data_IF_653271251196
#
_entry.id   IF_653271251196
#
_cell.length_a   1.000
_cell.length_b   1.000
_cell.length_c   1.000
_cell.angle_alpha   90.00
_cell.angle_beta   90.00
_cell.angle_gamma   90.00
#
_symmetry.space_group_name_H-M   'P 1'
#
loop_
_entity.id
_entity.type
_entity.pdbx_description
1 polymer ?
#
# COMPACT_ATOMS: atom_id res chain seq x y z
N UNK A 1 25.48 -38.59 -4.81
CA UNK A 1 24.42 -37.71 -5.75
C UNK A 1 23.57 -38.86 -6.37
N UNK A 2 22.47 -39.73 -6.02
CA UNK A 2 22.01 -40.76 -7.27
C UNK A 2 21.78 -40.18 -8.65
N UNK A 3 21.94 -41.53 -9.35
CA UNK A 3 22.01 -41.72 -11.04
C UNK A 3 20.70 -40.32 -11.52
N UNK A 4 19.41 -40.41 -10.67
CA UNK A 4 18.63 -39.38 -10.97
C UNK A 4 18.53 -37.95 -11.02
N UNK A 5 19.72 -37.77 -9.59
CA UNK A 5 20.22 -36.12 -9.59
C UNK A 5 20.81 -35.72 -10.35
N UNK A 6 21.96 -36.52 -10.77
CA UNK A 6 22.71 -36.61 -12.01
C UNK A 6 22.00 -36.05 -13.70
N UNK A 7 21.07 -36.84 -13.91
CA UNK A 7 21.04 -36.82 -14.93
C UNK A 7 19.42 -35.41 -15.51
N UNK A 8 19.14 -35.20 -13.96
CA UNK A 8 18.32 -33.70 -13.46
C UNK A 8 19.22 -32.33 -13.84
N UNK A 9 20.43 -32.31 -13.35
CA UNK A 9 21.72 -31.31 -13.42
C UNK A 9 22.26 -31.12 -14.31
N UNK A 10 22.11 -32.66 -15.66
CA UNK A 10 22.65 -32.01 -16.75
C UNK A 10 21.62 -31.42 -17.85
N UNK A 11 20.47 -31.94 -17.16
CA UNK A 11 19.39 -31.33 -18.16
C UNK A 11 18.80 -30.26 -18.44
N UNK A 12 19.09 -29.40 -16.75
CA UNK A 12 18.96 -27.83 -16.38
C UNK A 12 20.55 -27.50 -16.92
N UNK A 13 21.25 -27.70 -16.93
CA UNK A 13 22.42 -27.04 -17.49
C UNK A 13 22.53 -27.23 -19.23
N UNK A 14 22.04 -27.68 -19.50
CA UNK A 14 21.74 -27.93 -21.35
C UNK A 14 20.39 -26.67 -21.15
N UNK A 15 19.50 -27.00 -20.56
CA UNK A 15 18.39 -25.77 -21.03
C UNK A 15 18.57 -24.12 -20.40
N UNK A 16 19.36 -24.25 -19.95
CA UNK A 16 19.49 -23.03 -19.14
C UNK A 16 21.05 -22.65 -20.53
N UNK A 17 21.98 -23.81 -20.84
CA UNK A 17 22.80 -23.02 -22.32
C UNK A 17 21.74 -22.99 -24.19
N UNK A 18 20.92 -23.63 -24.10
CA UNK A 18 19.82 -23.60 -24.62
C UNK A 18 19.35 -22.44 -25.28
N UNK A 19 18.96 -21.44 -24.25
CA UNK A 19 18.54 -20.03 -24.87
C UNK A 19 17.16 -19.53 -25.22
N UNK A 20 16.39 -20.95 -25.42
CA UNK A 20 14.87 -21.15 -25.91
C UNK A 20 14.11 -21.21 -24.72
N UNK A 21 12.54 -20.32 -25.25
CA UNK A 21 11.17 -20.24 -24.59
C UNK A 21 10.78 -21.34 -23.41
N UNK A 22 10.99 -22.18 -24.18
CA UNK A 22 10.71 -23.77 -23.78
C UNK A 22 12.06 -24.26 -22.65
N UNK A 23 13.15 -24.02 -23.15
CA UNK A 23 14.45 -24.02 -21.81
C UNK A 23 14.11 -23.48 -20.95
N UNK A 24 14.00 -21.76 -20.48
CA UNK A 24 13.60 -20.93 -19.90
C UNK A 24 12.52 -21.48 -18.81
N UNK A 25 11.54 -22.11 -19.67
CA UNK A 25 10.21 -22.90 -19.06
C UNK A 25 10.38 -23.92 -18.05
N UNK A 26 11.35 -24.70 -18.95
CA UNK A 26 12.09 -26.22 -17.84
C UNK A 26 12.90 -25.66 -17.09
N UNK A 27 13.43 -24.84 -16.73
CA UNK A 27 13.89 -24.19 -15.94
C UNK A 27 13.86 -23.78 -14.62
N UNK A 28 12.25 -22.69 -15.17
CA UNK A 28 12.02 -22.62 -14.29
C UNK A 28 10.82 -22.96 -12.97
N UNK A 29 10.37 -23.87 -14.05
CA UNK A 29 9.75 -25.25 -13.46
C UNK A 29 10.61 -26.03 -12.61
N UNK A 30 11.44 -26.81 -12.99
CA UNK A 30 12.68 -27.43 -11.95
C UNK A 30 13.37 -26.49 -11.04
N UNK A 31 13.63 -25.02 -11.04
CA UNK A 31 13.73 -24.58 -10.36
C UNK A 31 12.93 -24.22 -8.77
N UNK A 32 11.89 -24.20 -9.35
CA UNK A 32 10.55 -23.81 -8.51
C UNK A 32 10.33 -25.07 -8.27
N UNK A 33 10.29 -26.53 -8.30
CA UNK A 33 10.07 -27.98 -7.97
C UNK A 33 11.66 -27.93 -6.77
N UNK A 34 12.27 -27.75 -7.26
CA UNK A 34 13.36 -27.91 -6.24
C UNK A 34 13.22 -26.82 -4.82
N UNK A 35 13.05 -25.71 -5.45
CA UNK A 35 12.94 -24.76 -4.05
C UNK A 35 11.47 -25.22 -3.04
N UNK A 36 10.36 -25.70 -3.92
CA UNK A 36 9.65 -26.54 -3.33
C UNK A 36 9.75 -27.93 -2.76
N UNK A 37 10.86 -28.33 -3.41
CA UNK A 37 11.32 -29.93 -2.27
C UNK A 37 12.66 -29.13 -1.15
N UNK A 38 13.34 -28.17 -1.37
CA UNK A 38 14.34 -27.85 -0.27
C UNK A 38 12.99 -26.93 0.46
N UNK A 39 11.97 -26.32 0.14
CA UNK A 39 10.89 -26.19 1.36
C UNK A 39 10.73 -27.26 1.98
N UNK A 40 10.35 -28.46 1.45
CA UNK A 40 9.96 -29.66 1.59
C UNK A 40 10.91 -30.26 2.71
N UNK A 41 12.29 -29.83 2.41
CA UNK A 41 13.16 -30.55 3.50
C UNK A 41 13.36 -29.64 4.81
N UNK A 42 13.39 -28.23 4.64
CA UNK A 42 13.04 -27.37 5.37
C UNK A 42 12.34 -27.15 6.92
N UNK A 43 10.73 -27.49 5.53
CA UNK A 43 9.47 -27.71 6.38
C UNK A 43 9.27 -29.45 7.37
N UNK A 44 10.86 -30.02 7.46
CA UNK A 44 10.48 -31.00 8.91
C UNK A 44 10.77 -29.46 10.26
N UNK A 45 10.52 -28.73 10.50
CA UNK A 45 10.58 -27.62 11.57
C UNK A 45 9.20 -26.93 11.16
N UNK A 46 7.89 -27.30 12.79
CA UNK A 46 6.90 -26.49 12.57
C UNK A 46 6.82 -24.90 12.70
N UNK A 47 8.02 -24.05 12.81
CA UNK A 47 7.63 -23.12 13.44
C UNK A 47 8.43 -22.18 11.81
N UNK A 48 8.64 -22.66 10.64
CA UNK A 48 8.97 -22.17 9.10
C UNK A 48 7.53 -22.43 8.32
N UNK A 49 6.53 -23.43 8.71
CA UNK A 49 5.61 -23.41 8.50
C UNK A 49 4.35 -21.84 8.68
N UNK A 50 4.45 -21.71 9.74
CA UNK A 50 3.92 -20.77 10.12
C UNK A 50 4.21 -19.15 9.81
N UNK A 51 5.38 -19.16 9.40
CA UNK A 51 6.36 -18.06 8.99
C UNK A 51 6.05 -17.96 7.30
N UNK A 52 6.03 -19.16 6.54
CA UNK A 52 5.68 -18.73 5.39
C UNK A 52 4.33 -18.54 5.31
N UNK A 53 3.32 -19.09 5.94
CA UNK A 53 1.96 -19.15 5.87
C UNK A 53 1.72 -17.52 6.42
N UNK A 54 2.35 -17.30 6.86
CA UNK A 54 2.35 -15.40 7.66
C UNK A 54 2.61 -14.55 6.88
N UNK A 55 3.98 -14.75 5.78
CA UNK A 55 4.82 -14.15 4.47
C UNK A 55 3.04 -14.19 3.56
N UNK A 56 2.60 -15.44 3.19
CA UNK A 56 1.56 -15.55 2.15
C UNK A 56 -0.11 -14.62 2.66
N UNK A 57 -0.28 -14.27 3.73
CA UNK A 57 -1.26 -13.89 4.27
C UNK A 57 -0.62 -12.14 4.33
N UNK A 58 0.13 -11.98 4.51
CA UNK A 58 0.88 -10.94 5.09
C UNK A 58 0.87 -10.17 3.43
N UNK A 59 1.17 -11.06 2.28
CA UNK A 59 1.34 -10.66 1.23
C UNK A 59 -0.16 -10.55 0.06
N UNK A 60 -1.16 -11.30 0.45
CA UNK A 60 -2.10 -11.34 0.04
C UNK A 60 -3.12 -9.97 0.75
N UNK A 61 -2.80 -9.50 2.24
CA UNK A 61 -2.91 -8.06 2.05
C UNK A 61 -2.86 -7.21 1.29
N UNK A 62 -1.71 -6.61 0.81
CA UNK A 62 -0.99 -6.26 0.10
C UNK A 62 -1.69 -5.75 -1.49
N UNK A 63 -2.74 -6.39 -1.50
CA UNK A 63 -2.98 -6.28 -3.33
C UNK A 63 -4.40 -5.30 -3.21
N UNK A 64 -4.91 -4.53 -2.13
CA UNK A 64 -6.06 -4.09 -1.72
C UNK A 64 -5.69 -2.60 -2.00
N UNK A 65 -5.90 -1.38 -2.76
CA UNK A 65 -5.52 -0.26 -2.82
C UNK A 65 -6.15 0.71 -1.45
N UNK A 66 -5.35 0.39 -0.56
CA UNK A 66 -5.79 1.18 0.76
C UNK A 66 -5.37 2.56 1.00
N UNK A 67 -5.88 3.59 0.74
CA UNK A 67 -5.25 4.96 1.11
C UNK A 67 -6.08 5.90 2.48
N UNK A 68 -5.09 6.55 3.20
CA UNK A 68 -5.68 7.51 4.33
C UNK A 68 -5.95 8.83 3.63
N UNK A 69 -6.71 9.50 4.39
CA UNK A 69 -7.07 10.45 3.56
C UNK A 69 -6.73 11.32 5.37
N UNK A 70 -5.86 12.96 4.61
CA UNK A 70 -4.95 13.72 5.77
C UNK A 70 -4.97 14.94 5.44
N UNK A 71 -5.52 16.14 5.86
CA UNK A 71 -5.60 17.11 5.88
C UNK A 71 -6.23 17.79 7.01
N UNK A 72 -6.54 19.49 6.98
CA UNK A 72 -6.98 20.25 7.69
C UNK A 72 -8.71 19.99 8.34
N UNK A 73 -8.49 19.84 9.45
CA UNK A 73 -9.88 19.62 10.04
C UNK A 73 -10.00 20.71 11.09
N UNK A 74 -9.45 21.15 11.75
CA UNK A 74 -9.98 22.19 13.39
C UNK A 74 -10.15 23.46 12.73
N UNK A 75 -10.59 24.27 12.94
CA UNK A 75 -11.20 25.67 12.21
C UNK A 75 -11.67 26.01 11.38
N UNK A 76 -11.91 24.74 10.67
CA UNK A 76 -13.09 24.99 9.52
C UNK A 76 -14.59 24.61 9.58
N UNK A 77 -15.23 25.10 8.68
CA UNK A 77 -16.68 24.69 8.78
C UNK A 77 -17.29 23.25 8.83
N UNK A 78 -17.99 22.87 9.58
CA UNK A 78 -18.19 21.34 9.78
C UNK A 78 -17.12 20.05 9.80
N UNK A 79 -15.57 20.79 10.44
CA UNK A 79 -14.50 20.06 10.68
C UNK A 79 -13.90 19.83 9.50
N UNK A 80 -14.83 20.61 8.60
CA UNK A 80 -13.64 20.07 6.62
C UNK A 80 -14.31 18.65 6.54
N UNK A 81 -15.77 17.71 6.87
CA UNK A 81 -16.28 16.54 6.45
C UNK A 81 -16.85 16.49 5.76
N UNK A 82 -17.14 17.46 4.80
CA UNK A 82 -17.58 17.59 3.29
C UNK A 82 -16.48 17.35 2.65
N UNK A 83 -15.69 17.45 2.78
CA UNK A 83 -14.26 18.03 1.66
C UNK A 83 -13.54 16.55 1.45
N UNK A 84 -13.64 15.76 3.33
CA UNK A 84 -12.97 14.59 3.38
C UNK A 84 -13.92 13.57 2.84
N UNK A 85 -15.43 13.34 2.88
CA UNK A 85 -16.38 12.94 2.26
C UNK A 85 -16.27 12.82 0.72
N UNK A 86 -16.53 14.00 0.37
CA UNK A 86 -16.22 13.75 -1.40
C UNK A 86 -15.00 13.20 -1.60
N UNK A 87 -14.30 13.48 -1.30
CA UNK A 87 -12.73 12.64 -1.76
C UNK A 87 -12.78 11.45 -1.83
N UNK A 88 -13.15 10.88 -0.03
CA UNK A 88 -13.79 9.68 0.11
C UNK A 88 -14.42 8.64 -1.01
N UNK A 89 -15.58 9.75 -1.59
CA UNK A 89 -16.68 8.92 -2.26
C UNK A 89 -15.69 8.85 -4.03
N UNK A 90 -14.89 9.66 -4.04
CA UNK A 90 -14.60 9.70 -5.42
C UNK A 90 -13.14 8.43 -5.70
N UNK A 91 -12.25 8.34 -4.06
CA UNK A 91 -11.45 7.54 -4.60
C UNK A 91 -11.86 6.29 -4.52
N UNK A 92 -13.20 6.02 -3.62
CA UNK A 92 -14.07 4.71 -3.35
C UNK A 92 -14.41 4.22 -4.95
N UNK A 93 -15.13 4.77 -5.79
CA UNK A 93 -15.90 5.23 -6.68
C UNK A 93 -14.40 4.68 -8.10
N UNK A 94 -12.98 5.24 -7.58
CA UNK A 94 -12.04 4.44 -8.30
C UNK A 94 -11.17 3.06 -7.70
N UNK A 95 -12.16 2.36 -7.06
CA UNK A 95 -11.81 1.18 -6.72
C UNK A 95 -10.52 1.04 -5.25
N UNK A 96 -10.47 2.08 -4.67
CA UNK A 96 -9.88 2.46 -3.56
C UNK A 96 -10.50 1.33 -2.42
N UNK A 97 -9.69 1.46 -1.40
CA UNK A 97 -10.45 1.89 -0.13
C UNK A 97 -9.97 2.36 0.95
N UNK A 98 -10.66 3.58 1.23
CA UNK A 98 -10.67 4.68 1.70
C UNK A 98 -10.67 4.53 3.28
N UNK A 99 -9.50 4.81 4.17
CA UNK A 99 -9.40 5.15 5.54
C UNK A 99 -10.10 6.77 5.63
N UNK A 100 -11.35 7.42 6.31
CA UNK A 100 -11.63 8.35 6.31
C UNK A 100 -11.49 9.02 7.69
N UNK A 101 -11.01 9.84 8.02
CA UNK A 101 -10.96 10.33 9.90
C UNK A 101 -12.00 11.34 10.22
N UNK A 102 -12.56 11.64 8.91
CA UNK A 102 -14.21 12.39 9.08
C UNK A 102 -15.34 11.81 9.89
N UNK A 103 -14.95 9.98 9.61
CA UNK A 103 -16.10 8.91 9.59
C UNK A 103 -15.52 8.57 11.16
N UNK A 104 -14.52 8.51 11.68
CA UNK A 104 -14.64 7.91 12.77
C UNK A 104 -15.24 8.18 13.77
N UNK A 105 -15.82 7.42 14.91
CA UNK A 105 -16.14 7.82 16.25
C UNK A 105 -15.81 9.00 17.12
N UNK A 106 -16.24 9.70 17.72
CA UNK A 106 -15.40 10.72 18.78
C UNK A 106 -14.05 9.68 19.57
N UNK A 107 -12.90 9.41 19.68
CA UNK A 107 -12.57 8.94 21.25
C UNK A 107 -12.93 8.89 22.35
N UNK A 108 -13.25 8.22 23.43
CA UNK A 108 -13.61 7.86 24.34
C UNK A 108 -13.03 9.77 25.39
N UNK A 109 -11.86 9.43 25.07
CA UNK A 109 -10.88 10.95 25.84
C UNK A 109 -11.33 12.02 25.33
N UNK A 110 -11.80 11.64 24.12
CA UNK A 110 -11.98 13.50 23.49
C UNK A 110 -10.88 14.32 23.23
N UNK A 111 -9.49 13.57 23.18
CA UNK A 111 -8.39 14.43 23.12
C UNK A 111 -7.76 14.12 22.02
N UNK A 112 -6.94 15.84 20.97
CA UNK A 112 -6.14 15.47 20.29
C UNK A 112 -5.17 14.50 19.87
N UNK A 113 -4.90 13.70 21.09
CA UNK A 113 -4.00 12.60 21.33
C UNK A 113 -4.84 11.64 21.25
N UNK A 114 -6.12 11.40 21.24
CA UNK A 114 -7.13 10.05 21.14
C UNK A 114 -7.06 10.24 19.54
N UNK A 115 -7.72 11.16 18.89
CA UNK A 115 -7.68 11.27 17.67
C UNK A 115 -6.00 11.18 16.73
N UNK A 116 -5.25 11.62 17.08
CA UNK A 116 -3.98 11.07 16.77
C UNK A 116 -3.76 9.69 16.36
N UNK A 117 -4.17 9.21 18.14
CA UNK A 117 -3.75 7.60 18.10
C UNK A 117 -4.38 6.92 16.86
N UNK A 118 -5.63 6.94 16.73
CA UNK A 118 -6.75 6.47 15.83
C UNK A 118 -6.44 6.90 14.50
N UNK A 119 -6.11 7.77 14.48
CA UNK A 119 -5.63 8.52 13.01
C UNK A 119 -4.13 7.30 12.54
N UNK A 120 -3.02 7.35 13.13
CA UNK A 120 -2.15 6.71 13.27
C UNK A 120 -2.60 5.40 12.92
N UNK A 121 -2.89 4.54 13.86
CA UNK A 121 -3.64 3.12 13.45
C UNK A 121 -4.61 2.64 11.65
N UNK A 122 -5.04 3.86 11.42
CA UNK A 122 -5.17 3.99 10.04
C UNK A 122 -4.62 3.78 9.19
N UNK A 123 -3.48 5.11 9.34
CA UNK A 123 -2.77 5.49 8.43
C UNK A 123 -1.73 4.12 8.32
N UNK A 124 -1.27 3.38 9.25
CA UNK A 124 0.10 2.48 9.04
C UNK A 124 -0.83 1.28 8.81
N UNK A 125 -2.01 1.00 8.51
CA UNK A 125 -2.94 -0.13 8.05
C UNK A 125 -2.76 0.01 6.21
N UNK A 126 -2.50 1.36 5.74
CA UNK A 126 -3.09 2.24 4.02
C UNK A 126 -1.31 1.63 3.45
N UNK A 127 -1.48 1.76 2.23
CA UNK A 127 0.12 1.47 1.09
C UNK A 127 0.18 3.34 0.46
N UNK A 128 -1.08 3.95 0.66
CA UNK A 128 -0.49 5.36 0.39
C UNK A 128 -1.65 6.05 1.43
N UNK A 129 -0.80 7.46 1.15
CA UNK A 129 -1.79 9.09 1.72
C UNK A 129 -2.18 9.55 0.56
N UNK A 130 -3.00 10.32 1.37
CA UNK A 130 -3.72 11.70 0.27
C UNK A 130 -3.94 12.56 0.51
N UNK A 131 -3.42 13.85 0.51
CA UNK A 131 -3.02 14.84 1.07
C UNK A 131 -3.80 16.08 0.25
N UNK A 132 -4.49 16.55 1.66
CA UNK A 132 -5.93 17.64 0.85
C UNK A 132 -5.31 18.39 0.49
N UNK A 133 -5.80 19.77 0.20
CA UNK A 133 -5.22 21.15 -0.11
C UNK A 133 -5.06 22.15 1.66
N UNK A 134 -3.72 22.41 1.62
CA UNK A 134 -3.39 22.84 2.98
C UNK A 134 -3.04 22.16 3.93
N UNK A 135 -2.99 20.89 3.40
CA UNK A 135 -2.66 20.03 4.74
C UNK A 135 -1.08 20.52 5.40
N UNK A 136 -0.26 20.78 4.88
CA UNK A 136 0.86 21.86 5.52
C UNK A 136 0.92 22.66 6.68
N UNK A 137 -0.70 22.90 6.75
CA UNK A 137 -0.57 23.85 7.64
C UNK A 137 -1.69 23.59 9.10
N UNK A 138 -1.76 22.12 8.82
CA UNK A 138 -2.28 21.43 9.88
C UNK A 138 -1.21 20.60 10.69
N UNK A 139 -1.43 20.66 11.85
CA UNK A 139 -0.56 19.90 12.56
C UNK A 139 -0.25 18.78 12.74
N UNK A 140 -1.80 18.13 12.63
CA UNK A 140 -1.92 16.52 12.44
C UNK A 140 -1.42 15.66 10.94
N UNK A 141 -1.81 16.29 10.14
CA UNK A 141 -1.33 15.99 8.82
C UNK A 141 -0.11 16.37 8.60
N UNK A 142 0.40 16.94 8.58
CA UNK A 142 2.00 17.04 8.74
C UNK A 142 2.63 15.75 9.43
N UNK A 143 2.26 15.68 10.53
CA UNK A 143 2.93 14.52 11.56
C UNK A 143 2.63 13.27 10.48
N UNK A 144 0.91 12.87 10.19
CA UNK A 144 0.84 11.63 9.46
C UNK A 144 1.54 11.43 8.04
N UNK A 145 2.30 12.81 7.50
CA UNK A 145 2.97 13.09 6.36
C UNK A 145 4.17 12.50 6.57
N UNK A 146 4.73 12.89 7.59
CA UNK A 146 5.86 12.55 8.37
C UNK A 146 5.98 10.67 8.33
N UNK A 147 5.51 10.49 9.02
CA UNK A 147 5.12 9.26 9.25
C UNK A 147 4.88 8.27 7.97
N UNK A 148 4.09 8.26 7.20
CA UNK A 148 3.38 8.09 5.88
C UNK A 148 5.05 7.94 5.24
N UNK A 149 5.77 8.94 5.03
CA UNK A 149 7.47 8.95 4.35
C UNK A 149 8.29 8.36 4.61
N UNK A 150 8.09 8.09 6.18
CA UNK A 150 9.61 7.43 6.81
C UNK A 150 8.77 5.80 6.91
N UNK A 151 7.77 5.32 6.29
CA UNK A 151 6.98 3.87 6.39
C UNK A 151 7.40 3.66 4.86
N UNK A 152 7.25 4.51 3.92
CA UNK A 152 7.19 4.65 2.41
C UNK A 152 6.49 3.68 1.71
N UNK A 153 4.96 4.77 2.44
CA UNK A 153 3.87 5.10 1.70
C UNK A 153 3.91 6.12 0.48
N UNK A 154 2.82 5.57 -0.63
CA UNK A 154 2.56 6.79 -1.88
C UNK A 154 2.10 7.46 -1.32
N UNK A 155 2.73 8.77 -1.14
CA UNK A 155 2.57 10.07 -1.47
C UNK A 155 1.39 10.62 -2.33
N UNK A 156 -0.11 11.00 -2.19
CA UNK A 156 -0.53 11.47 -3.12
C UNK A 156 -1.33 13.03 -2.87
N UNK A 157 -0.62 14.11 -3.69
CA UNK A 157 -1.60 15.27 -3.58
C UNK A 157 -2.30 15.69 -4.16
N UNK A 158 -3.17 16.40 -3.44
CA UNK A 158 -4.19 16.83 -4.26
C UNK A 158 -3.57 18.42 -5.32
N UNK A 159 -4.28 18.03 -6.29
CA UNK A 159 -3.39 19.31 -7.52
C UNK A 159 -4.82 20.24 -7.05
N UNK A 160 -3.65 21.55 -7.31
CA UNK A 160 -4.21 23.17 -6.69
C UNK A 160 -5.10 23.37 -7.38
N UNK A 161 -6.26 23.42 -8.11
CA UNK A 161 -7.34 24.14 -8.74
C UNK A 161 -7.01 25.52 -8.56
N UNK A 162 -5.85 25.83 -9.72
CA UNK A 162 -5.85 27.38 -10.07
C UNK A 162 -7.00 27.77 -10.67
N UNK A 163 -8.40 28.62 -10.11
CA UNK A 163 -9.35 29.04 -10.61
C UNK A 163 -8.85 30.51 -11.38
N UNK A 164 -8.18 30.48 -12.75
CA UNK A 164 -7.84 31.22 -13.85
C UNK A 164 -9.03 32.12 -14.35
N UNK A 165 -9.06 33.44 -12.81
CA UNK A 165 -10.52 34.16 -13.77
C UNK A 165 -9.97 34.71 -14.50
N UNK A 166 -10.40 34.29 -15.82
CA UNK A 166 -10.27 35.15 -16.99
C UNK A 166 -11.55 36.12 -17.30
N UNK A 167 -10.76 37.30 -16.49
CA UNK A 167 -11.48 38.94 -16.74
C UNK A 167 -10.58 39.52 -17.42
N UNK A 168 -10.35 39.80 -18.49
CA UNK A 168 -9.81 40.48 -19.19
C UNK A 168 -10.51 40.28 -20.55
N UNK A 169 -11.80 40.57 -21.32
CA UNK A 169 -11.95 40.39 -22.25
C UNK A 169 -13.23 41.53 -22.55
N UNK A 170 -13.31 42.25 -22.10
CA UNK A 170 -14.42 43.71 -22.52
C UNK A 170 -13.82 44.92 -22.08
N UNK A 171 -12.73 45.93 -22.84
CA UNK A 171 -12.71 46.84 -22.89
C UNK A 171 -12.32 47.58 -24.02
N UNK A 172 -13.65 47.34 -25.28
CA UNK A 172 -13.46 47.80 -26.71
C UNK A 172 -14.03 49.63 -26.26
#
# INVERSE_FOLDING_TARGET
>A
MNTLNLIRLIALKLALLGGGAMGWAFARHYIADRVRHMGQILLGKQDLRCIFSMLEVMQARQSAKRVYLSGPMSGLPELNYPTFNDKAAELRARGWHVENPAENPAPPCGSWRGYMRMALWQLVSCEAIYLLPGWENSKGARLEYSIAQSLGLEVIEAAISIHINSTNKAAA
#
